data_IF_173982749307
#
_entry.id   IF_173982749307
#
_cell.length_a   1.000
_cell.length_b   1.000
_cell.length_c   1.000
_cell.angle_alpha   90.00
_cell.angle_beta   90.00
_cell.angle_gamma   90.00
#
_symmetry.space_group_name_H-M   'P 1'
#
loop_
_entity.id
_entity.type
_entity.pdbx_description
1 polymer ?
#
# COMPACT_ATOMS: atom_id res chain seq x y z
N UNK A 1 -12.03 9.34 8.39
CA UNK A 1 -10.70 8.92 8.64
C UNK A 1 -10.81 7.80 9.40
N UNK A 2 -11.02 6.48 8.66
CA UNK A 2 -10.72 5.10 9.61
C UNK A 2 -9.47 5.27 10.57
N UNK A 3 -9.90 4.63 11.79
CA UNK A 3 -9.24 5.27 13.18
C UNK A 3 -7.88 4.34 12.90
N UNK A 4 -6.86 4.80 12.20
CA UNK A 4 -5.67 4.61 12.50
C UNK A 4 -5.44 5.10 14.20
N UNK A 5 -4.62 4.18 14.69
CA UNK A 5 -4.20 4.57 15.87
C UNK A 5 -2.98 4.91 15.98
N UNK A 6 -2.23 6.28 16.82
CA UNK A 6 -1.24 6.20 17.36
C UNK A 6 0.03 6.00 16.91
N UNK A 7 0.07 4.08 17.05
CA UNK A 7 0.52 2.83 16.99
C UNK A 7 1.25 2.55 15.61
N UNK A 8 0.10 2.48 14.57
CA UNK A 8 0.12 2.27 12.85
C UNK A 8 0.46 3.45 12.27
N UNK A 9 0.05 4.39 12.67
CA UNK A 9 0.54 5.91 12.53
C UNK A 9 2.33 6.01 12.37
N UNK A 10 2.49 5.79 13.48
CA UNK A 10 3.72 5.97 13.55
C UNK A 10 4.75 4.29 13.27
N UNK A 11 4.04 3.60 13.23
CA UNK A 11 4.86 2.69 12.25
C UNK A 11 4.99 2.74 10.80
N UNK A 12 3.82 3.39 10.55
CA UNK A 12 3.55 4.04 9.19
C UNK A 12 4.62 5.41 8.47
N UNK A 13 5.00 5.92 9.92
CA UNK A 13 6.06 6.80 9.05
C UNK A 13 7.51 6.69 9.24
N UNK A 14 7.67 5.57 10.28
CA UNK A 14 8.89 5.03 10.55
C UNK A 14 9.88 3.70 9.02
N UNK A 15 8.48 3.32 8.57
CA UNK A 15 8.77 2.25 7.04
C UNK A 15 9.26 3.43 6.10
N UNK A 16 8.16 4.48 5.86
CA UNK A 16 8.71 4.85 4.94
C UNK A 16 9.71 5.83 5.26
N UNK A 17 10.22 6.15 6.38
CA UNK A 17 11.58 6.62 6.90
C UNK A 17 12.74 5.55 6.25
N UNK A 18 12.63 4.52 6.46
CA UNK A 18 13.64 3.49 6.31
C UNK A 18 13.80 3.41 4.84
N UNK A 19 12.82 3.51 3.96
CA UNK A 19 12.40 2.70 3.02
C UNK A 19 12.91 4.20 1.89
N UNK A 20 12.57 5.19 2.45
CA UNK A 20 12.98 6.76 1.59
C UNK A 20 14.65 6.77 1.61
N UNK A 21 15.44 5.87 2.54
CA UNK A 21 16.96 6.29 2.74
C UNK A 21 17.41 5.09 1.72
N UNK A 22 17.13 4.49 1.26
CA UNK A 22 17.63 3.48 0.45
C UNK A 22 17.05 3.41 -1.65
N UNK A 23 16.34 4.72 -1.60
CA UNK A 23 15.93 5.36 -3.02
C UNK A 23 15.93 6.77 -2.55
N UNK A 24 16.84 7.49 -3.82
CA UNK A 24 16.51 8.79 -3.50
C UNK A 24 15.37 9.49 -4.30
N UNK A 25 14.35 9.54 -3.57
CA UNK A 25 12.74 10.14 -4.27
C UNK A 25 12.76 11.33 -3.99
N UNK A 26 12.47 12.42 -4.75
CA UNK A 26 12.47 13.28 -5.08
C UNK A 26 11.39 14.28 -3.80
N UNK A 27 11.46 15.16 -2.94
CA UNK A 27 10.51 15.26 -1.78
C UNK A 27 9.49 15.72 -2.58
N UNK A 28 8.96 15.97 -3.50
CA UNK A 28 7.89 16.54 -3.86
C UNK A 28 6.98 15.19 -4.63
N UNK A 29 7.59 14.36 -4.90
CA UNK A 29 6.74 12.98 -5.42
C UNK A 29 6.55 12.41 -3.95
N UNK A 30 7.30 12.28 -3.31
CA UNK A 30 7.09 11.34 -1.98
C UNK A 30 5.69 12.27 -1.18
N UNK A 31 5.79 13.69 -1.20
CA UNK A 31 4.62 14.22 -0.59
C UNK A 31 3.41 13.70 -1.12
N UNK A 32 3.26 13.46 -2.57
CA UNK A 32 2.37 13.33 -3.81
C UNK A 32 1.82 11.54 -3.50
N UNK A 33 2.66 10.83 -2.73
CA UNK A 33 2.89 9.25 -2.55
C UNK A 33 1.87 8.96 -1.51
N UNK A 34 2.34 10.52 -0.31
CA UNK A 34 1.74 10.15 1.00
C UNK A 34 -0.20 10.82 0.77
N UNK A 35 -0.44 11.87 -0.23
CA UNK A 35 -1.26 11.57 -0.07
C UNK A 35 -2.60 11.12 -1.13
N UNK A 36 -1.81 9.54 -1.48
CA UNK A 36 -2.32 9.13 -2.41
C UNK A 36 -2.69 9.17 -3.85
N UNK A 37 -1.72 10.17 -4.60
CA UNK A 37 -1.56 10.44 -5.59
C UNK A 37 -0.71 9.31 -6.50
N UNK A 38 -0.47 8.49 -7.09
CA UNK A 38 0.20 7.22 -7.40
C UNK A 38 0.98 7.93 -9.23
N UNK A 39 0.12 9.19 -9.57
CA UNK A 39 0.89 9.75 -11.23
C UNK A 39 2.37 9.50 -11.37
N UNK A 40 2.91 10.08 -10.52
CA UNK A 40 4.46 9.74 -10.97
C UNK A 40 5.56 8.30 -10.74
N UNK A 41 5.28 7.14 -11.76
CA UNK A 41 5.93 6.31 -11.59
C UNK A 41 7.68 6.07 -12.83
N UNK A 42 7.97 5.51 -11.61
CA UNK A 42 9.58 5.46 -12.22
C UNK A 42 10.29 4.37 -11.53
N UNK A 43 11.59 3.53 -11.73
CA UNK A 43 11.79 2.39 -11.19
C UNK A 43 12.29 2.51 -9.84
N UNK A 44 12.70 4.23 -9.35
CA UNK A 44 12.56 4.41 -7.61
C UNK A 44 11.75 4.16 -7.44
N UNK A 45 10.51 5.09 -7.46
CA UNK A 45 9.32 5.28 -6.64
C UNK A 45 8.38 3.62 -6.82
N UNK A 46 8.32 3.06 -7.72
CA UNK A 46 7.92 1.40 -7.77
C UNK A 46 8.88 0.47 -6.41
N UNK A 47 10.17 1.12 -6.83
CA UNK A 47 10.93 -0.02 -5.29
C UNK A 47 11.13 0.36 -4.19
N UNK A 48 10.76 2.13 -3.78
CA UNK A 48 10.06 2.67 -2.64
C UNK A 48 8.98 1.46 -2.28
N UNK A 49 7.74 1.94 -3.21
CA UNK A 49 6.76 0.53 -2.98
C UNK A 49 7.27 -0.76 -2.44
N UNK A 50 7.84 -0.97 -3.03
CA UNK A 50 8.25 -2.35 -2.96
C UNK A 50 8.48 -2.73 -1.70
N UNK A 51 9.69 -1.97 -1.41
CA UNK A 51 10.07 -1.87 -0.04
C UNK A 51 9.31 -1.89 1.35
N UNK A 52 8.12 -0.54 0.76
CA UNK A 52 7.42 -0.68 1.94
C UNK A 52 6.71 -1.53 1.99
N UNK A 53 6.08 -1.84 1.03
CA UNK A 53 4.85 -3.28 0.91
C UNK A 53 5.67 -4.09 1.74
N UNK A 54 6.69 -4.82 1.77
CA UNK A 54 7.66 -5.81 2.20
C UNK A 54 7.65 -5.74 3.67
N UNK A 55 8.04 -4.15 4.09
CA UNK A 55 8.46 -4.26 5.55
C UNK A 55 7.19 -4.12 6.17
N UNK A 56 5.94 -3.59 5.78
CA UNK A 56 4.31 -3.52 6.16
C UNK A 56 3.74 -5.04 6.71
N UNK A 57 4.57 -5.63 5.85
CA UNK A 57 4.25 -7.64 5.55
C UNK A 57 3.15 -7.60 4.55
N UNK A 58 2.81 -6.82 4.22
CA UNK A 58 1.59 -7.01 2.83
C UNK A 58 2.66 -7.95 1.62
N UNK A 59 3.32 -8.10 1.65
CA UNK A 59 4.20 -9.05 0.97
C UNK A 59 5.29 -9.73 1.76
N UNK A 60 5.26 -10.58 1.35
CA UNK A 60 6.36 -11.91 1.64
C UNK A 60 7.68 -11.93 0.18
N UNK A 61 8.82 -12.39 0.61
CA UNK A 61 9.92 -12.29 -0.24
C UNK A 61 9.92 -13.00 -1.92
N UNK A 62 9.08 -13.95 -1.45
CA UNK A 62 8.80 -14.85 -2.61
C UNK A 62 7.43 -14.05 -3.52
N UNK A 63 7.00 -12.86 -3.33
CA UNK A 63 5.99 -12.07 -4.30
C UNK A 63 4.70 -12.12 -4.04
N UNK A 64 4.41 -13.35 -2.74
CA UNK A 64 3.46 -13.66 -2.61
C UNK A 64 2.70 -12.60 -1.64
N UNK A 65 1.91 -12.56 -1.53
CA UNK A 65 0.70 -11.20 -0.52
C UNK A 65 0.13 -12.14 0.61
N UNK A 66 0.36 -11.47 1.71
CA UNK A 66 -0.18 -11.37 3.04
C UNK A 66 -1.65 -11.29 3.30
N UNK A 67 -2.27 -12.10 3.08
CA UNK A 67 -4.04 -11.93 3.07
C UNK A 67 -4.39 -11.39 4.77
N UNK A 68 -3.92 -11.88 5.97
CA UNK A 68 -3.89 -11.62 6.96
C UNK A 68 -3.42 -10.34 7.23
N UNK A 69 -2.65 -9.71 6.66
CA UNK A 69 -1.76 -8.52 7.15
C UNK A 69 -2.77 -7.01 6.46
N UNK A 70 -3.25 -7.53 4.97
CA UNK A 70 -3.69 -6.95 4.40
C UNK A 70 -5.65 -6.24 4.57
N UNK A 71 -6.05 -7.65 4.96
CA UNK A 71 -7.35 -7.71 5.99
C UNK A 71 -7.18 -6.65 6.66
N UNK A 72 -6.35 -7.21 7.78
CA UNK A 72 -6.49 -6.38 9.37
C UNK A 72 -6.03 -4.86 8.94
N UNK A 73 -5.86 -4.63 8.39
CA UNK A 73 -5.27 -3.23 7.86
C UNK A 73 -6.65 -2.85 7.26
N UNK A 74 -6.92 -2.73 6.05
CA UNK A 74 -8.45 -2.57 5.36
C UNK A 74 -9.45 -2.32 6.35
N UNK A 75 -9.57 -3.21 7.15
CA UNK A 75 -10.92 -3.53 7.86
C UNK A 75 -11.21 -2.58 8.95
N UNK A 76 -9.67 -1.72 9.20
CA UNK A 76 -9.78 -0.66 9.94
C UNK A 76 -10.67 0.77 9.06
N UNK A 77 -11.23 0.62 7.71
CA UNK A 77 -11.54 1.36 7.01
C UNK A 77 -12.91 1.08 6.52
N UNK A 78 -12.72 0.23 5.75
CA UNK A 78 -14.34 -0.88 5.28
C UNK A 78 -14.66 -2.05 5.89
N UNK A 79 -15.96 -2.66 5.77
CA UNK A 79 -15.89 -3.58 5.86
C UNK A 79 -15.27 -5.12 5.81
N UNK A 80 -15.22 -6.05 6.69
CA UNK A 80 -15.12 -7.21 6.24
C UNK A 80 -15.19 -7.64 4.97
N UNK A 81 -16.46 -7.82 4.38
CA UNK A 81 -16.68 -8.40 2.89
C UNK A 81 -16.36 -6.91 1.97
N UNK A 82 -16.36 -5.89 2.68
CA UNK A 82 -15.12 -5.25 0.97
C UNK A 82 -13.75 -5.29 1.31
N UNK A 83 -13.11 -5.49 2.67
CA UNK A 83 -11.83 -5.92 2.33
C UNK A 83 -11.54 -6.92 1.37
N UNK A 84 -12.70 -7.80 2.22
CA UNK A 84 -11.84 -9.14 0.83
C UNK A 84 -12.08 -9.44 -0.31
N UNK A 85 -13.47 -8.63 -0.86
CA UNK A 85 -13.39 -8.22 -2.47
C UNK A 85 -12.48 -7.34 -2.68
N UNK A 86 -11.53 -6.62 -2.20
CA UNK A 86 -10.05 -5.75 -2.93
C UNK A 86 -9.16 -6.62 -2.34
N UNK A 87 -8.88 -7.13 -1.63
CA UNK A 87 -8.03 -8.43 -1.79
C UNK A 87 -7.72 -9.18 -2.77
N UNK A 88 -8.64 -10.07 -3.05
CA UNK A 88 -9.06 -10.58 -4.65
C UNK A 88 -8.96 -10.00 -5.70
N UNK A 89 -9.42 -8.87 -5.50
CA UNK A 89 -9.18 -7.83 -6.64
C UNK A 89 -7.76 -7.39 -7.10
N UNK A 90 -7.21 -7.16 -6.48
CA UNK A 90 -5.96 -6.55 -6.17
C UNK A 90 -4.95 -7.80 -6.05
N UNK A 91 -4.96 -8.78 -6.24
CA UNK A 91 -4.08 -9.87 -5.62
C UNK A 91 -4.19 -11.08 -6.28
N UNK A 92 -5.48 -11.36 -7.10
CA UNK A 92 -5.47 -12.35 -8.38
C UNK A 92 -4.94 -12.17 -9.52
N UNK A 93 -4.09 -13.15 -9.75
CA UNK A 93 -3.69 -13.38 -11.11
C UNK A 93 -2.44 -12.66 -11.38
N UNK A 94 -1.73 -11.68 -10.36
CA UNK A 94 -0.80 -11.21 -10.43
C UNK A 94 0.58 -11.29 -11.46
N UNK A 95 1.39 -11.09 -12.12
CA UNK A 95 2.96 -11.69 -12.69
C UNK A 95 3.98 -10.46 -11.37
N UNK A 96 4.13 -11.60 -11.15
CA UNK A 96 5.89 -11.07 -10.00
C UNK A 96 6.41 -10.41 -11.09
N UNK A 97 7.20 -9.37 -10.79
CA UNK A 97 7.99 -8.31 -11.54
C UNK A 97 8.08 -7.39 -10.15
N UNK A 98 9.67 -7.22 -10.29
CA UNK A 98 10.27 -6.56 -9.22
C UNK A 98 9.98 -4.99 -9.15
N UNK A 99 9.27 -4.63 -8.01
CA UNK A 99 9.05 -3.28 -7.90
C UNK A 99 7.66 -3.04 -8.59
N UNK A 100 7.80 -3.50 -9.49
CA UNK A 100 6.20 -3.05 -10.35
C UNK A 100 5.08 -3.32 -9.91
N UNK A 101 5.40 -4.99 -9.38
CA UNK A 101 4.01 -5.99 -8.95
C UNK A 101 3.51 -5.05 -7.15
N UNK A 102 4.62 -5.25 -6.74
CA UNK A 102 4.45 -3.99 -5.60
C UNK A 102 3.80 -3.05 -5.39
N UNK A 103 4.06 -2.05 -6.23
CA UNK A 103 3.10 -0.38 -6.20
C UNK A 103 2.28 -0.93 -7.11
N UNK A 104 1.60 -1.74 -7.79
CA UNK A 104 0.45 -1.90 -8.20
C UNK A 104 -0.48 -2.31 -7.52
N UNK A 105 -0.46 -3.71 -7.24
CA UNK A 105 -1.13 -3.74 -5.92
C UNK A 105 -1.33 -3.18 -5.24
N UNK A 106 -0.27 -2.23 -3.98
CA UNK A 106 -0.91 -1.28 -3.32
C UNK A 106 -1.96 -0.30 -3.66
N UNK A 107 -1.23 0.18 -5.04
CA UNK A 107 -2.13 1.15 -5.68
C UNK A 107 -3.83 1.26 -5.72
N UNK A 108 -3.82 -0.62 -6.04
CA UNK A 108 -5.24 -0.80 -6.30
C UNK A 108 -5.65 -0.99 -4.92
N UNK A 109 -5.07 -1.54 -3.99
CA UNK A 109 -5.86 -1.71 -2.47
C UNK A 109 -6.60 -0.56 -2.42
N UNK A 110 -5.58 1.15 -2.43
CA UNK A 110 -5.39 1.94 -1.96
C UNK A 110 -7.17 2.71 -2.65
N UNK A 111 -7.11 2.77 -3.86
CA UNK A 111 -7.92 3.76 -4.69
C UNK A 111 -9.20 2.83 -3.85
N UNK A 112 -9.19 1.07 -4.21
CA UNK A 112 -10.52 0.43 -4.05
C UNK A 112 -11.35 1.19 -2.49
N UNK A 113 -10.27 0.75 -1.58
CA UNK A 113 -10.65 1.20 -0.07
C UNK A 113 -11.10 2.83 -0.20
N UNK A 114 -10.21 3.46 -0.65
CA UNK A 114 -10.99 5.34 -0.53
C UNK A 114 -12.36 5.19 -1.26
N UNK A 115 -12.67 4.29 -2.49
CA UNK A 115 -13.52 4.54 -3.68
C UNK A 115 -14.76 3.99 -2.29
N UNK A 116 -14.79 2.96 -1.87
CA UNK A 116 -15.41 2.26 -0.92
C UNK A 116 -15.60 2.99 0.66
N UNK A 117 -15.12 3.97 0.80
CA UNK A 117 -15.23 4.49 2.03
C UNK A 117 -15.77 6.19 1.87
N UNK A 118 -15.24 6.38 0.39
CA UNK A 118 -16.09 8.10 0.53
C UNK A 118 -17.39 7.66 -0.12
N UNK A 119 -17.93 6.66 -0.68
CA UNK A 119 -18.96 6.52 -0.75
C UNK A 119 -20.28 6.25 0.32
N UNK A 120 -19.19 5.86 1.95
CA UNK A 120 -20.58 6.22 2.91
C UNK A 120 -20.53 7.39 3.63
N UNK A 121 -19.90 8.20 2.96
CA UNK A 121 -20.35 10.16 3.44
C UNK A 121 -21.71 10.10 2.74
#
# INVERSE_FOLDING_TARGET
>A
MGRLDLVCLLAIVLLVHSCRNEFEIEPSVFESLRAGNFSVRNSLVECFGECFVKRAGFMNDNFTFNRDTIMRFTNRFVSKEISEKVYNICTDNVTPTYCVTAFDVYQCIYENVYKSWDSRK
#
